data_IF_711764920403
#
_entry.id   IF_711764920403
#
_cell.length_a   1.000
_cell.length_b   1.000
_cell.length_c   1.000
_cell.angle_alpha   90.00
_cell.angle_beta   90.00
_cell.angle_gamma   90.00
#
_symmetry.space_group_name_H-M   'P 1'
#
loop_
_entity.id
_entity.type
_entity.pdbx_description
1 polymer ?
#
# COMPACT_ATOMS: atom_id res chain seq x y z
N UNK A 1 -18.09 -5.10 14.33
CA UNK A 1 -16.83 -4.61 14.41
C UNK A 1 -15.67 -5.72 13.62
N UNK A 2 -14.64 -4.94 12.79
CA UNK A 2 -14.08 -5.65 12.12
C UNK A 2 -13.19 -6.84 13.31
N UNK A 3 -12.79 -7.85 12.85
CA UNK A 3 -11.75 -8.71 13.75
C UNK A 3 -10.57 -7.90 13.50
N UNK A 4 -9.66 -7.74 14.82
CA UNK A 4 -8.08 -7.24 14.50
C UNK A 4 -6.96 -7.64 13.89
N UNK A 5 -6.83 -7.25 12.26
CA UNK A 5 -5.97 -8.00 11.42
C UNK A 5 -4.54 -8.44 12.23
N UNK A 6 -4.25 -8.11 12.93
CA UNK A 6 -2.89 -8.35 13.70
C UNK A 6 -3.65 -9.51 14.48
N UNK A 7 -4.12 -9.38 15.08
CA UNK A 7 -4.70 -10.80 16.22
C UNK A 7 -4.70 -11.91 15.44
N UNK A 8 -5.70 -11.85 14.08
CA UNK A 8 -6.30 -12.75 13.65
C UNK A 8 -4.87 -13.54 12.45
N UNK A 9 -3.98 -12.20 11.79
CA UNK A 9 -2.85 -12.80 11.59
C UNK A 9 -1.96 -14.00 12.60
N UNK A 10 -2.04 -13.56 13.68
CA UNK A 10 -1.12 -14.37 14.77
C UNK A 10 -1.62 -15.37 15.09
N UNK A 11 -2.82 -15.95 15.06
CA UNK A 11 -3.52 -16.90 15.42
C UNK A 11 -3.47 -18.00 14.56
N UNK A 12 -3.50 -17.45 13.33
CA UNK A 12 -3.21 -18.63 11.82
C UNK A 12 -1.54 -18.53 12.21
N UNK A 13 -0.44 -17.89 12.86
CA UNK A 13 0.53 -18.26 12.66
C UNK A 13 1.42 -17.63 11.42
N UNK A 14 0.64 -16.57 11.05
CA UNK A 14 1.18 -16.03 9.64
C UNK A 14 2.14 -14.58 10.73
N UNK A 15 3.17 -14.20 9.84
CA UNK A 15 3.94 -13.27 10.15
C UNK A 15 3.64 -12.02 9.24
N UNK A 16 3.02 -12.21 8.20
CA UNK A 16 2.46 -10.82 7.22
C UNK A 16 0.74 -11.39 6.62
N UNK A 17 0.36 -9.76 7.08
CA UNK A 17 -0.78 -9.66 6.55
C UNK A 17 -0.98 -9.55 5.25
N UNK A 18 -2.05 -9.81 4.66
CA UNK A 18 -2.73 -9.93 3.46
C UNK A 18 -3.10 -8.09 3.07
N UNK A 19 -2.78 -7.87 1.89
CA UNK A 19 -2.79 -6.75 1.70
C UNK A 19 -4.36 -5.37 1.94
N UNK A 20 -5.23 -6.66 1.84
CA UNK A 20 -6.75 -6.36 2.41
C UNK A 20 -6.59 -5.84 3.74
N UNK A 21 -6.37 -6.95 4.79
CA UNK A 21 -5.88 -6.59 6.21
C UNK A 21 -5.20 -5.20 6.39
N UNK A 22 -3.65 -5.01 5.42
CA UNK A 22 -3.19 -4.36 5.98
C UNK A 22 -4.01 -2.77 5.07
N UNK A 23 -4.34 -2.68 4.33
CA UNK A 23 -5.45 -1.28 4.16
C UNK A 23 -6.56 -1.52 5.12
N UNK A 24 -7.07 -2.44 5.88
CA UNK A 24 -8.03 -2.02 6.86
C UNK A 24 -7.22 -1.25 8.21
N UNK A 25 -6.20 -1.69 8.23
CA UNK A 25 -5.32 -1.17 9.26
C UNK A 25 -4.54 0.17 9.42
N UNK A 26 -4.85 0.37 8.09
CA UNK A 26 -4.39 1.57 7.56
C UNK A 26 -5.49 2.48 7.45
N UNK A 27 -6.70 2.38 7.14
CA UNK A 27 -8.02 3.04 7.21
C UNK A 27 -8.55 3.06 8.74
N UNK A 28 -7.93 2.31 9.19
CA UNK A 28 -8.33 2.74 10.96
C UNK A 28 -7.46 3.70 11.57
N UNK A 29 -6.57 3.69 11.04
CA UNK A 29 -5.39 4.92 11.59
C UNK A 29 -5.68 6.00 10.68
N UNK A 30 -6.80 6.10 9.86
CA UNK A 30 -6.74 7.50 9.17
C UNK A 30 -6.55 7.88 7.60
N UNK A 31 -5.84 6.63 7.45
CA UNK A 31 -5.01 6.78 6.13
C UNK A 31 -6.07 6.17 4.74
N UNK A 32 -6.23 7.07 3.56
CA UNK A 32 -6.92 6.55 2.83
C UNK A 32 -6.66 5.71 1.36
N UNK A 33 -7.21 4.64 1.48
CA UNK A 33 -6.91 4.05 0.64
C UNK A 33 -8.34 3.59 -0.62
N UNK A 34 -7.94 3.25 -1.99
CA UNK A 34 -8.89 2.81 -2.98
C UNK A 34 -9.72 2.14 -1.99
N UNK A 35 -11.40 2.32 -2.68
CA UNK A 35 -12.36 0.90 -2.17
C UNK A 35 -11.61 -0.15 -2.71
N UNK A 36 -12.23 -1.44 -1.83
CA UNK A 36 -11.80 -2.59 -2.53
C UNK A 36 -12.51 -4.02 -1.96
N UNK A 37 -12.42 -4.51 -2.51
CA UNK A 37 -13.14 -6.20 -2.30
C UNK A 37 -12.28 -6.70 -2.15
N UNK A 38 -12.40 -7.98 -1.47
CA UNK A 38 -11.78 -9.76 -1.71
C UNK A 38 -12.51 -10.87 -2.24
N UNK A 39 -12.05 -11.24 -3.27
CA UNK A 39 -12.85 -12.11 -4.38
C UNK A 39 -12.12 -13.57 -4.32
N UNK A 40 -13.01 -14.49 -3.66
CA UNK A 40 -12.23 -16.25 -3.59
C UNK A 40 -12.45 -16.96 -5.24
N UNK A 41 -12.99 -16.13 -6.25
CA UNK A 41 -13.17 -16.69 -7.50
C UNK A 41 -13.59 -15.62 -8.48
N UNK A 42 -13.77 -16.37 -9.78
CA UNK A 42 -13.18 -15.23 -10.97
C UNK A 42 -14.71 -14.45 -11.02
N UNK A 43 -15.84 -15.36 -10.99
CA UNK A 43 -17.18 -14.57 -10.69
C UNK A 43 -17.37 -13.63 -9.63
N UNK A 44 -16.48 -13.98 -8.38
CA UNK A 44 -17.30 -12.77 -7.53
C UNK A 44 -16.12 -11.78 -7.88
N UNK A 45 -15.00 -11.60 -8.79
CA UNK A 45 -14.10 -10.75 -8.67
C UNK A 45 -14.67 -9.66 -9.71
N UNK A 46 -15.67 -10.42 -10.61
CA UNK A 46 -16.48 -9.81 -11.37
C UNK A 46 -17.00 -8.96 -10.95
N UNK A 47 -18.03 -9.06 -9.79
CA UNK A 47 -19.27 -8.85 -8.88
C UNK A 47 -19.17 -7.79 -7.75
N UNK A 48 -17.52 -8.04 -7.28
CA UNK A 48 -16.92 -7.20 -6.61
C UNK A 48 -16.25 -5.74 -8.09
N UNK A 49 -16.36 -5.95 -8.96
CA UNK A 49 -15.66 -4.87 -9.75
C UNK A 49 -16.65 -3.79 -10.34
N UNK A 50 -17.86 -4.56 -10.76
CA UNK A 50 -19.31 -3.97 -10.45
C UNK A 50 -20.22 -3.31 -9.84
N UNK A 51 -19.32 -3.70 -8.73
CA UNK A 51 -20.04 -2.38 -7.52
C UNK A 51 -19.28 -1.80 -7.17
N UNK A 52 -17.70 -1.95 -7.44
CA UNK A 52 -16.65 -0.71 -7.83
C UNK A 52 -17.04 0.32 -8.00
N UNK A 53 -17.45 -0.02 -9.30
CA UNK A 53 -16.88 0.70 -10.89
C UNK A 53 -15.76 0.62 -11.51
N UNK A 54 -16.07 0.71 -12.78
CA UNK A 54 -14.59 0.15 -13.74
C UNK A 54 -13.90 1.32 -13.88
N UNK A 55 -12.89 1.92 -14.35
CA UNK A 55 -11.68 0.99 -14.53
C UNK A 55 -11.31 0.21 -13.06
N UNK A 56 -11.16 -1.09 -12.64
CA UNK A 56 -10.62 -1.63 -11.60
C UNK A 56 -8.89 -2.06 -11.45
N UNK A 57 -8.30 -2.50 -10.61
CA UNK A 57 -7.27 -3.22 -10.45
C UNK A 57 -7.67 -4.51 -9.94
N UNK A 58 -6.77 -5.68 -10.57
CA UNK A 58 -6.88 -6.60 -9.69
C UNK A 58 -5.56 -6.81 -9.32
N UNK A 59 -5.43 -7.59 -8.05
CA UNK A 59 -3.95 -7.89 -7.36
C UNK A 59 -4.02 -9.76 -6.49
N UNK A 60 -3.22 -10.41 -6.75
CA UNK A 60 -2.95 -11.37 -6.15
C UNK A 60 -3.46 -11.45 -4.66
N UNK A 61 -4.09 -11.75 -3.90
CA UNK A 61 -3.99 -11.73 -2.01
C UNK A 61 -3.75 -12.69 -1.05
N UNK A 62 -2.30 -13.11 -0.77
CA UNK A 62 -2.54 -13.92 -0.32
C UNK A 62 -1.13 -14.33 0.80
N UNK A 63 -0.80 -14.35 2.01
CA UNK A 63 0.26 -13.89 2.75
C UNK A 63 1.21 -14.54 2.21
N UNK A 64 1.76 -15.48 1.19
CA UNK A 64 2.87 -15.97 0.82
C UNK A 64 3.18 -15.06 -0.55
N UNK A 65 2.54 -14.13 -0.85
CA UNK A 65 2.99 -13.61 -1.98
C UNK A 65 2.93 -11.56 -1.22
N UNK A 66 4.23 -11.33 -1.34
CA UNK A 66 4.86 -9.96 -0.64
C UNK A 66 5.33 -9.06 -2.22
N UNK A 67 5.73 -9.92 -3.25
CA UNK A 67 6.05 -9.24 -4.23
C UNK A 67 5.15 -9.61 -5.64
N UNK A 68 3.70 -8.38 -5.64
CA UNK A 68 2.80 -8.69 -6.38
C UNK A 68 3.24 -8.65 -7.75
N UNK A 69 3.99 -7.71 -8.44
CA UNK A 69 4.40 -7.22 -9.23
C UNK A 69 4.73 -7.94 -10.64
N UNK A 70 6.08 -8.47 -10.00
CA UNK A 70 6.99 -9.51 -10.25
C UNK A 70 6.38 -11.00 -10.10
N UNK A 71 5.13 -11.60 -9.40
CA UNK A 71 4.57 -12.56 -9.01
C UNK A 71 4.41 -13.27 -10.16
N UNK A 72 4.71 -14.33 -10.84
CA UNK A 72 4.25 -15.32 -12.00
C UNK A 72 4.27 -14.94 -13.14
N UNK A 73 5.82 -14.04 -13.42
CA UNK A 73 6.21 -13.06 -14.54
C UNK A 73 4.67 -12.29 -14.59
N UNK A 74 4.64 -11.13 -13.51
CA UNK A 74 3.64 -10.16 -13.60
C UNK A 74 2.22 -10.19 -13.84
N UNK A 75 1.87 -11.91 -13.50
CA UNK A 75 -0.02 -12.31 -13.39
C UNK A 75 -0.13 -11.46 -12.11
N UNK A 76 0.62 -11.31 -10.99
CA UNK A 76 -0.05 -10.97 -9.45
C UNK A 76 -0.42 -9.58 -9.59
N UNK A 77 -0.45 -8.28 -10.77
CA UNK A 77 -1.19 -7.24 -10.37
C UNK A 77 -2.05 -6.86 -12.27
N UNK A 78 -2.85 -7.07 -12.53
CA UNK A 78 -3.46 -6.40 -13.42
C UNK A 78 -4.34 -5.08 -13.01
N UNK A 79 -4.00 -3.77 -14.07
CA UNK A 79 -4.39 -3.08 -13.58
C UNK A 79 -5.27 -2.36 -15.12
N UNK A 80 -6.06 -1.34 -14.97
CA UNK A 80 -6.66 -0.51 -16.21
C UNK A 80 -7.72 -1.45 -16.75
N UNK A 81 -8.42 -2.22 -16.01
CA UNK A 81 -9.30 -3.19 -16.16
C UNK A 81 -10.84 -2.64 -15.97
N UNK A 82 -11.48 -2.31 -17.51
CA UNK A 82 -12.42 -1.44 -18.10
C UNK A 82 -13.72 -2.69 -18.59
N UNK A 83 -13.87 -3.64 -17.68
CA UNK A 83 -14.91 -4.54 -18.43
C UNK A 83 -14.64 -5.92 -17.52
N UNK A 84 -15.94 -6.21 -17.65
CA UNK A 84 -16.21 -7.84 -16.32
C UNK A 84 -15.56 -8.84 -17.37
N UNK A 85 -15.11 -8.87 -18.78
CA UNK A 85 -14.51 -10.01 -19.41
C UNK A 85 -13.42 -10.08 -18.92
N UNK A 86 -12.08 -8.51 -19.34
CA UNK A 86 -10.68 -8.16 -18.68
C UNK A 86 -10.75 -8.66 -17.23
N UNK A 87 -11.79 -8.53 -16.24
CA UNK A 87 -11.84 -8.77 -14.74
C UNK A 87 -11.19 -10.34 -14.65
N UNK A 88 -12.61 -10.74 -14.93
CA UNK A 88 -12.61 -12.45 -14.88
C UNK A 88 -10.96 -12.86 -15.67
N UNK A 89 -10.50 -12.98 -16.56
CA UNK A 89 -9.27 -13.11 -17.83
C UNK A 89 -7.95 -12.95 -16.60
N UNK A 90 -7.57 -11.97 -15.80
CA UNK A 90 -6.97 -11.21 -14.53
C UNK A 90 -7.17 -12.43 -13.45
N UNK A 91 -8.43 -12.72 -13.25
CA UNK A 91 -8.26 -13.60 -11.90
C UNK A 91 -8.06 -14.94 -12.29
N UNK A 92 -8.65 -15.20 -13.48
CA UNK A 92 -8.40 -17.00 -13.19
C UNK A 92 -6.66 -17.24 -14.16
N UNK A 93 -5.98 -15.91 -14.41
CA UNK A 93 -4.66 -15.79 -14.62
C UNK A 93 -4.17 -16.12 -13.49
N UNK A 94 -4.17 -15.50 -12.24
CA UNK A 94 -3.83 -15.28 -10.87
C UNK A 94 -3.85 -16.64 -10.01
N UNK A 95 -5.03 -17.45 -10.29
CA UNK A 95 -6.16 -18.50 -10.03
C UNK A 95 -4.89 -19.76 -10.08
N UNK A 96 -4.62 -19.94 -11.76
CA UNK A 96 -4.07 -20.54 -12.65
C UNK A 96 -2.72 -20.92 -11.25
N UNK A 97 -2.03 -19.58 -12.05
CA UNK A 97 -0.80 -19.10 -11.09
C UNK A 97 -0.63 -19.71 -9.94
N UNK A 98 -1.84 -19.40 -8.85
CA UNK A 98 -1.42 -19.63 -7.70
C UNK A 98 -1.59 -21.01 -7.53
N UNK A 99 -2.41 -21.74 -7.99
CA UNK A 99 -2.49 -23.28 -8.20
C UNK A 99 -1.08 -23.93 -8.42
N UNK A 100 -0.81 -23.63 -9.76
CA UNK A 100 0.47 -24.17 -10.20
C UNK A 100 1.66 -24.30 -9.23
N UNK A 101 1.82 -23.10 -8.55
CA UNK A 101 2.29 -23.10 -7.26
C UNK A 101 2.27 -23.60 -5.72
N UNK A 102 0.69 -24.49 -5.87
CA UNK A 102 0.23 -24.89 -4.79
C UNK A 102 0.10 -23.54 -3.33
N UNK A 103 -0.47 -22.59 -4.25
CA UNK A 103 -0.36 -21.42 -3.12
C UNK A 103 -1.28 -21.65 -2.87
N UNK A 104 -2.26 -20.82 -1.66
CA UNK A 104 -3.64 -20.39 -1.50
C UNK A 104 -3.74 -19.10 -1.78
N UNK A 105 -4.62 -18.70 -2.47
CA UNK A 105 -4.53 -17.15 -2.72
C UNK A 105 -6.29 -16.76 -3.05
N UNK A 106 -6.32 -15.82 -2.70
CA UNK A 106 -7.68 -14.63 -3.09
C UNK A 106 -7.19 -13.96 -4.31
N UNK A 107 -8.28 -13.05 -5.17
CA UNK A 107 -7.95 -11.83 -5.17
C UNK A 107 -8.44 -10.57 -5.00
N UNK A 108 -7.48 -9.37 -4.97
CA UNK A 108 -8.27 -8.38 -4.13
C UNK A 108 -8.31 -7.42 -5.60
N UNK A 109 -9.77 -7.11 -5.72
CA UNK A 109 -10.21 -6.11 -6.40
C UNK A 109 -10.41 -4.50 -6.24
N UNK A 110 -10.21 -3.81 -6.82
CA UNK A 110 -10.00 -2.51 -6.11
C UNK A 110 -10.33 -1.13 -7.42
N UNK A 111 -10.77 -0.53 -6.60
CA UNK A 111 -10.74 0.94 -7.35
C UNK A 111 -9.02 1.96 -8.31
N UNK A 112 -9.22 1.50 -9.51
CA UNK A 112 -7.83 2.31 -10.13
C UNK A 112 -8.06 3.81 -10.01
N UNK A 113 -6.17 4.00 -9.39
CA UNK A 113 -6.05 5.63 -9.15
C UNK A 113 -5.70 6.19 -10.63
N UNK A 114 -5.60 7.46 -10.66
CA UNK A 114 -4.75 7.62 -12.13
C UNK A 114 -3.63 8.21 -11.46
N UNK A 115 -2.57 7.47 -11.61
CA UNK A 115 -0.91 7.64 -10.65
C UNK A 115 -0.58 8.87 -11.68
N UNK A 116 -0.76 9.59 -12.90
CA UNK A 116 -0.51 10.52 -13.75
C UNK A 116 -1.03 11.66 -12.99
N UNK A 117 -1.78 11.57 -12.23
CA UNK A 117 -2.51 12.81 -11.75
C UNK A 117 -1.42 13.69 -10.20
N UNK A 118 -0.72 13.00 -9.91
CA UNK A 118 0.34 13.06 -8.54
C UNK A 118 1.71 12.48 -8.28
N UNK A 119 2.06 12.54 -7.55
CA UNK A 119 3.45 12.26 -7.56
C UNK A 119 3.45 11.03 -6.16
N UNK A 120 4.08 10.14 -7.08
CA UNK A 120 4.37 8.93 -6.11
C UNK A 120 5.19 9.01 -5.06
N UNK A 121 4.56 8.71 -3.53
CA UNK A 121 5.74 8.73 -2.36
C UNK A 121 5.82 7.27 -1.89
N UNK A 122 7.13 7.17 -1.56
CA UNK A 122 7.26 5.82 -0.40
C UNK A 122 6.96 6.45 1.26
N UNK A 123 6.46 5.78 2.21
CA UNK A 123 6.07 5.53 3.46
C UNK A 123 6.48 3.97 3.84
N UNK A 124 7.74 3.68 4.73
CA UNK A 124 7.70 2.68 5.19
C UNK A 124 8.37 3.04 6.98
N UNK A 125 7.57 2.09 7.73
CA UNK A 125 7.57 2.29 9.10
C UNK A 125 8.46 1.30 9.50
N UNK A 126 9.29 0.99 10.50
CA UNK A 126 10.00 -0.09 10.79
C UNK A 126 10.48 -0.17 12.33
N UNK A 127 10.59 -1.38 12.81
CA UNK A 127 11.34 -1.40 14.50
C UNK A 127 12.43 -1.75 14.43
N UNK A 128 13.58 -0.44 14.70
CA UNK A 128 15.00 -0.19 14.42
C UNK A 128 15.20 -0.96 15.59
N UNK A 129 16.59 -1.82 15.39
CA UNK A 129 16.80 -2.50 16.93
C UNK A 129 17.57 -1.46 17.67
N UNK A 130 18.07 -0.95 17.19
CA UNK A 130 18.63 0.46 18.13
C UNK A 130 18.05 1.48 18.61
N UNK A 131 17.17 1.95 17.53
CA UNK A 131 16.05 3.19 17.92
C UNK A 131 14.70 2.85 17.88
N UNK A 132 14.16 1.37 18.03
CA UNK A 132 13.37 1.28 18.00
C UNK A 132 12.11 1.88 16.61
N UNK A 133 10.70 2.60 17.03
CA UNK A 133 9.86 2.81 15.90
C UNK A 133 10.69 4.04 15.07
N UNK A 134 10.78 3.99 14.12
CA UNK A 134 11.31 4.59 12.74
C UNK A 134 10.29 4.70 11.59
N UNK A 135 10.55 5.86 11.41
CA UNK A 135 9.69 6.28 10.14
C UNK A 135 10.45 6.88 8.49
N UNK A 136 10.13 6.28 7.89
CA UNK A 136 10.99 6.52 6.22
C UNK A 136 9.82 7.32 5.35
N UNK A 137 10.68 8.74 4.62
CA UNK A 137 9.27 8.96 3.53
C UNK A 137 10.66 9.44 2.84
N UNK A 138 10.09 8.80 1.24
CA UNK A 138 11.02 9.28 0.02
C UNK A 138 10.21 9.55 -1.23
N UNK A 139 10.80 9.63 -2.02
CA UNK A 139 9.78 9.51 -3.21
C UNK A 139 10.01 8.33 -3.84
N UNK A 140 9.33 7.94 -4.87
CA UNK A 140 8.83 6.66 -5.50
C UNK A 140 9.65 7.16 -6.63
N UNK A 141 9.68 5.40 -7.72
CA UNK A 141 10.35 5.01 -8.47
C UNK A 141 11.76 5.53 -8.23
N UNK A 142 12.27 5.78 -9.91
CA UNK A 142 13.90 6.13 -9.69
C UNK A 142 14.08 6.90 -8.95
N UNK A 143 13.74 7.68 -7.92
CA UNK A 143 14.28 8.70 -7.11
C UNK A 143 14.61 8.08 -5.74
N UNK A 144 14.13 7.08 -4.95
CA UNK A 144 14.67 6.46 -3.92
C UNK A 144 15.42 5.23 -4.65
N UNK A 145 15.16 4.39 -5.75
CA UNK A 145 16.09 3.52 -6.28
C UNK A 145 17.61 3.75 -6.57
N UNK A 146 17.78 4.86 -7.20
CA UNK A 146 19.08 5.68 -7.81
C UNK A 146 19.42 6.41 -6.62
N UNK A 147 18.93 7.40 -6.47
CA UNK A 147 19.01 8.81 -5.77
C UNK A 147 19.22 8.57 -4.17
N UNK A 148 18.02 7.31 -3.48
CA UNK A 148 18.27 7.13 -2.02
C UNK A 148 17.48 8.76 -1.75
N UNK A 149 16.93 9.54 -2.05
CA UNK A 149 16.42 10.47 -1.69
C UNK A 149 15.06 10.63 -0.76
N UNK A 150 15.65 10.18 0.39
CA UNK A 150 14.33 9.77 1.57
C UNK A 150 15.05 10.57 3.41
N UNK A 151 14.22 10.49 3.57
CA UNK A 151 14.33 11.53 5.13
C UNK A 151 13.67 10.21 5.90
N UNK A 152 13.97 10.42 7.31
CA UNK A 152 13.91 9.75 8.46
C UNK A 152 13.18 10.22 9.65
N UNK A 153 12.57 10.02 10.75
CA UNK A 153 12.20 10.20 11.76
C UNK A 153 12.41 9.06 12.92
N UNK A 154 12.63 9.29 14.21
CA UNK A 154 12.37 8.45 15.48
C UNK A 154 10.86 8.45 15.44
N UNK A 155 9.77 7.77 15.78
CA UNK A 155 8.40 7.51 15.95
C UNK A 155 8.03 7.45 17.72
N UNK A 156 7.28 8.18 18.17
CA UNK A 156 5.98 8.39 17.69
C UNK A 156 6.47 9.96 16.55
N UNK A 157 5.92 10.43 16.15
CA UNK A 157 5.91 12.17 15.29
C UNK A 157 4.38 12.62 15.58
N UNK A 158 4.89 13.69 15.16
CA UNK A 158 3.24 14.77 14.66
C UNK A 158 3.50 15.50 13.07
N UNK A 159 2.25 15.80 12.76
CA UNK A 159 2.22 15.99 11.20
C UNK A 159 2.91 16.93 10.99
N UNK A 160 3.90 17.85 11.50
CA UNK A 160 4.64 18.96 10.98
C UNK A 160 6.29 18.75 11.41
N UNK A 161 6.39 17.30 12.34
CA UNK A 161 7.86 16.30 12.31
C UNK A 161 7.53 15.75 10.98
N UNK A 162 6.64 15.35 10.92
CA UNK A 162 6.60 14.84 9.38
C UNK A 162 6.57 15.66 8.09
N UNK A 163 6.08 16.74 8.03
CA UNK A 163 5.80 17.91 7.05
C UNK A 163 7.54 18.25 6.63
N UNK A 164 8.31 18.22 7.68
CA UNK A 164 9.88 18.84 8.04
C UNK A 164 10.45 17.39 7.65
N UNK A 165 10.11 16.58 7.53
CA UNK A 165 11.29 15.27 6.96
C UNK A 165 10.73 15.18 5.60
N UNK A 166 9.23 15.51 4.65
CA UNK A 166 9.09 15.86 3.50
C UNK A 166 9.90 16.72 2.87
N UNK A 167 9.99 18.09 3.59
CA UNK A 167 10.47 19.31 3.00
C UNK A 167 12.39 19.00 2.91
N UNK A 168 12.64 18.44 3.69
CA UNK A 168 14.04 17.49 3.62
C UNK A 168 14.57 17.08 2.39
N UNK A 169 13.93 16.24 1.40
CA UNK A 169 13.59 15.52 0.46
C UNK A 169 14.35 16.58 -0.73
N UNK A 170 15.35 15.69 -1.54
CA UNK A 170 15.67 16.63 -2.54
C UNK A 170 15.14 17.06 -3.49
N UNK A 171 14.32 16.29 -4.08
CA UNK A 171 13.27 16.21 -5.16
C UNK A 171 12.02 16.68 -4.44
N UNK A 172 12.16 17.65 -3.84
CA UNK A 172 10.73 18.26 -2.84
C UNK A 172 9.61 18.99 -4.39
N UNK A 173 10.54 19.92 -5.23
CA UNK A 173 10.37 20.47 -6.43
C UNK A 173 9.23 19.61 -7.30
N UNK A 174 9.25 17.87 -7.02
CA UNK A 174 7.80 17.26 -7.54
C UNK A 174 7.05 17.23 -6.78
N UNK A 175 6.51 17.56 -4.87
CA UNK A 175 5.86 17.48 -4.78
C UNK A 175 4.89 19.20 -4.37
N UNK A 176 6.00 20.22 -5.23
CA UNK A 176 5.60 21.46 -5.43
C UNK A 176 4.75 22.02 -6.34
N UNK A 177 4.76 20.91 -7.36
CA UNK A 177 4.44 20.76 -8.66
C UNK A 177 5.62 21.09 -10.09
N UNK A 178 5.27 20.43 -10.41
CA UNK A 178 6.25 19.97 -11.58
C UNK A 178 5.58 20.07 -13.04
N UNK A 179 6.41 20.72 -14.12
CA UNK A 179 5.63 20.53 -15.46
C UNK A 179 4.01 20.48 -15.89
N UNK A 180 3.59 21.66 -15.21
CA UNK A 180 2.11 21.85 -15.07
C UNK A 180 1.31 20.89 -14.48
N UNK A 181 1.91 20.07 -13.35
CA UNK A 181 1.37 19.60 -12.34
C UNK A 181 0.64 20.50 -11.61
N UNK A 182 -0.02 20.07 -10.46
CA UNK A 182 -1.06 21.39 -9.33
C UNK A 182 0.01 20.41 -8.03
N UNK A 183 0.46 21.17 -7.45
CA UNK A 183 1.20 20.89 -5.89
C UNK A 183 0.18 20.03 -5.74
N UNK A 184 0.97 18.91 -4.73
CA UNK A 184 0.27 18.14 -3.82
C UNK A 184 0.39 18.80 -2.71
N UNK A 185 -1.00 18.25 -2.06
CA UNK A 185 -1.46 18.10 -0.41
C UNK A 185 -0.67 17.52 -0.09
N UNK A 186 1.02 18.19 0.38
CA UNK A 186 2.08 18.28 1.02
C UNK A 186 1.31 17.88 2.80
N UNK A 187 0.43 18.27 3.50
CA UNK A 187 -0.31 18.23 4.70
C UNK A 187 -0.66 17.22 4.82
N UNK A 188 -1.68 16.65 3.73
CA UNK A 188 -2.46 15.27 3.60
C UNK A 188 -1.29 14.08 4.14
N UNK A 189 -0.09 14.19 2.90
CA UNK A 189 0.96 13.24 2.58
C UNK A 189 1.48 13.11 4.49
N UNK A 190 1.98 14.71 5.15
CA UNK A 190 2.53 14.50 6.61
C UNK A 190 1.36 13.56 7.28
N UNK A 191 0.13 13.53 7.26
CA UNK A 191 -0.64 13.13 8.14
C UNK A 191 -0.16 11.37 8.48
N UNK A 192 -0.02 11.02 6.99
CA UNK A 192 -0.25 9.62 6.46
C UNK A 192 1.76 9.44 6.66
N UNK A 193 2.56 10.02 6.64
CA UNK A 193 3.69 9.67 7.22
C UNK A 193 3.58 9.52 8.78
N UNK A 194 3.35 10.67 9.41
CA UNK A 194 2.83 10.35 11.15
C UNK A 194 1.96 9.07 11.53
N UNK A 195 1.23 9.42 10.59
CA UNK A 195 0.18 7.87 11.01
C UNK A 195 1.11 6.01 10.26
N UNK A 196 1.74 6.41 9.70
CA UNK A 196 2.52 5.21 9.48
C UNK A 196 3.40 4.65 10.77
N UNK A 197 4.30 6.02 10.91
CA UNK A 197 5.28 5.99 12.49
C UNK A 197 4.39 5.49 13.78
N UNK A 198 3.69 6.48 13.85
CA UNK A 198 2.80 5.80 14.86
C UNK A 198 1.95 4.57 14.85
N UNK A 199 2.20 3.60 13.94
CA UNK A 199 1.03 2.72 13.95
C UNK A 199 2.31 1.90 14.06
N UNK A 200 3.42 1.76 13.75
CA UNK A 200 4.59 1.02 14.27
C UNK A 200 4.86 0.88 15.67
N UNK A 201 4.86 2.13 16.28
CA UNK A 201 5.19 2.74 17.71
C UNK A 201 3.99 2.04 18.62
N UNK A 202 2.31 2.18 17.82
CA UNK A 202 1.44 1.67 19.50
C UNK A 202 1.34 0.09 19.11
N UNK A 203 1.40 -0.72 17.85
CA UNK A 203 1.70 -2.11 17.90
C UNK A 203 2.85 -2.34 17.94
N UNK A 204 3.24 -3.32 19.18
CA UNK A 204 5.12 -3.47 19.69
C UNK A 204 4.60 -5.14 18.26
N UNK A 205 3.60 -5.38 17.93
CA UNK A 205 3.46 -7.05 16.93
C UNK A 205 4.29 -6.44 15.62
N UNK A 206 3.84 -5.41 15.22
CA UNK A 206 4.78 -4.60 13.87
C UNK A 206 6.27 -4.90 13.94
N UNK A 207 6.57 -5.54 12.63
CA UNK A 207 8.29 -5.20 12.57
C UNK A 207 8.11 -4.04 11.28
N UNK A 208 7.28 -3.91 10.56
CA UNK A 208 7.42 -3.30 9.23
C UNK A 208 6.40 -2.74 8.46
N UNK A 209 6.02 -1.90 8.16
CA UNK A 209 4.83 -1.21 7.18
C UNK A 209 5.83 -0.84 6.01
N UNK A 210 5.06 -0.96 4.71
CA UNK A 210 5.90 -0.37 3.43
C UNK A 210 4.59 -0.21 2.62
N UNK A 211 4.07 1.23 2.97
CA UNK A 211 3.54 1.58 1.86
C UNK A 211 4.03 2.33 0.66
N UNK A 212 3.66 1.60 0.01
CA UNK A 212 4.65 1.61 -1.51
C UNK A 212 3.91 1.15 -2.87
N UNK A 213 3.19 2.72 -4.00
CA UNK A 213 3.11 3.48 -3.49
C UNK A 213 1.89 4.83 -2.80
N UNK A 214 2.04 5.24 -2.02
CA UNK A 214 0.98 6.68 -1.36
C UNK A 214 1.40 7.45 -2.48
N UNK A 215 0.05 7.59 -3.42
CA UNK A 215 -0.15 8.81 -4.49
C UNK A 215 -0.47 9.92 -3.30
N UNK A 216 0.21 10.73 -4.08
CA UNK A 216 -0.16 12.55 -3.39
C UNK A 216 -0.48 13.51 -4.58
N UNK A 217 -1.38 13.96 -4.57
CA UNK A 217 -2.30 14.63 -5.13
C UNK A 217 -2.98 16.06 -4.63
N UNK A 218 -3.16 16.71 -5.53
CA UNK A 218 -3.75 18.41 -5.36
C UNK A 218 -4.72 18.20 -4.32
N UNK A 219 -5.72 16.64 -3.91
CA UNK A 219 -6.75 16.38 -3.42
C UNK A 219 -6.88 15.55 -2.13
N UNK A 220 -5.24 15.02 -1.66
CA UNK A 220 -4.89 14.90 -0.82
C UNK A 220 -3.73 13.28 -1.45
N UNK A 221 -3.90 12.54 0.14
CA UNK A 221 -2.51 11.23 -0.07
C UNK A 221 -3.47 9.88 0.12
N UNK A 222 -3.24 9.27 -0.99
CA UNK A 222 -4.05 7.85 -1.09
C UNK A 222 -2.67 6.48 -1.37
N UNK A 223 -3.11 5.70 -0.05
CA UNK A 223 -2.13 4.72 0.00
C UNK A 223 -2.59 3.33 -1.24
N UNK A 224 -1.84 3.09 -1.98
CA UNK A 224 -2.27 2.68 -3.32
C UNK A 224 -2.03 1.05 -3.01
N UNK A 225 -1.01 1.02 -2.22
CA UNK A 225 -0.13 -0.57 -1.65
C UNK A 225 0.11 -0.55 -0.48
N UNK A 226 0.23 -1.67 0.20
CA UNK A 226 0.50 -1.56 1.58
C UNK A 226 1.25 -3.13 1.92
N UNK A 227 2.26 -3.07 2.68
CA UNK A 227 3.14 -4.67 3.32
C UNK A 227 2.81 -4.25 5.21
N UNK A 228 2.08 -5.20 5.33
CA UNK A 228 2.62 -4.83 6.83
C UNK A 228 3.13 -6.77 7.60
N UNK A 229 4.39 -6.19 7.89
CA UNK A 229 4.92 -7.29 8.56
C UNK A 229 4.97 -7.33 9.98
N UNK A 230 4.63 -8.79 10.60
CA UNK A 230 4.88 -8.61 12.53
C UNK A 230 5.98 -9.66 12.68
N UNK A 231 6.56 -9.29 13.49
CA UNK A 231 7.71 -9.17 14.27
C UNK A 231 7.38 -10.99 15.23
N UNK A 232 7.96 -12.06 15.07
CA UNK A 232 8.26 -13.14 15.67
C UNK A 232 8.39 -12.91 17.02
N UNK A 233 8.37 -13.91 18.13
CA UNK A 233 8.85 -13.77 19.58
C UNK A 233 10.62 -14.13 19.06
#
# INVERSE_FOLDING_TARGET
>A
MSEDPIAAAQADGRTTLTEAEAKSLLADAGIETPAFSVAADAEAAVEAAADIGFPVVVKVSSPAVTHKSEWADGAGVAVGLDSPDAVREAAEAIFDAADARGIDADVLVEEARDVDAGTEVIVGGLRDPSFGPVVLTGLGGIFTEVYEDTSHRIAPIDAAEAREAIEELTAIELLEGYRGREPADVDALAEVVAAVGNLVDEHEAISEVDVNPVLATEGGAVALDALVVLGGD
#
